data_IF_162336346841
#
_entry.id   IF_162336346841
#
_cell.length_a   1.000
_cell.length_b   1.000
_cell.length_c   1.000
_cell.angle_alpha   90.00
_cell.angle_beta   90.00
_cell.angle_gamma   90.00
#
_symmetry.space_group_name_H-M   'P 1'
#
loop_
_entity.id
_entity.type
_entity.pdbx_description
1 polymer ?
#
# COMPACT_ATOMS: atom_id res chain seq x y z
N UNK A 1 10.48 -9.20 -21.47
CA UNK A 1 10.17 -8.80 -20.07
C UNK A 1 8.45 -8.18 -19.92
N UNK A 2 8.02 -9.29 -19.10
CA UNK A 2 6.41 -8.85 -17.98
C UNK A 2 6.72 -7.60 -17.03
N UNK A 3 5.71 -6.78 -17.22
CA UNK A 3 5.95 -5.59 -16.09
C UNK A 3 4.70 -6.18 -15.20
N UNK A 4 4.82 -5.93 -14.12
CA UNK A 4 3.62 -6.60 -12.73
C UNK A 4 3.32 -5.16 -11.95
N UNK A 5 2.32 -5.40 -11.77
CA UNK A 5 0.81 -4.63 -11.00
C UNK A 5 0.40 -5.13 -10.13
N UNK A 6 0.45 -4.37 -9.01
CA UNK A 6 -0.03 -4.43 -7.81
C UNK A 6 -1.23 -3.52 -7.02
N UNK A 7 -2.26 -4.26 -7.16
CA UNK A 7 -3.07 -2.66 -6.88
C UNK A 7 -3.98 -3.40 -5.64
N UNK A 8 -3.65 -2.52 -4.84
CA UNK A 8 -4.29 -2.56 -3.00
C UNK A 8 -5.65 -1.30 -4.18
N UNK A 9 -6.73 -2.17 -3.32
CA UNK A 9 -8.27 -1.45 -3.93
C UNK A 9 -8.95 -1.34 -2.11
N UNK A 10 -8.34 -2.32 -1.18
CA UNK A 10 -9.15 -2.65 -0.12
C UNK A 10 -8.61 -1.91 1.02
N UNK A 11 -9.72 -1.74 1.94
CA UNK A 11 -9.21 -1.39 3.52
C UNK A 11 -8.50 -2.47 4.32
N UNK A 12 -7.52 -1.86 4.62
CA UNK A 12 -7.16 -2.20 5.86
C UNK A 12 -7.44 -3.57 6.89
N UNK A 13 -7.46 -4.48 7.56
CA UNK A 13 -7.87 -4.75 9.07
C UNK A 13 -9.19 -5.43 8.63
N UNK A 14 -9.69 -5.08 7.40
CA UNK A 14 -11.23 -5.78 7.21
C UNK A 14 -11.17 -7.08 6.89
N UNK A 15 -10.77 -7.05 5.91
CA UNK A 15 -9.98 -8.11 5.09
C UNK A 15 -8.37 -9.13 5.05
N UNK A 16 -8.40 -9.91 5.17
CA UNK A 16 -6.35 -10.40 4.60
C UNK A 16 -5.94 -9.80 3.75
N UNK A 17 -6.58 -9.39 2.90
CA UNK A 17 -6.30 -9.30 1.38
C UNK A 17 -5.23 -8.14 1.20
N UNK A 18 -5.60 -6.94 2.26
CA UNK A 18 -4.28 -5.90 2.43
C UNK A 18 -2.93 -7.07 2.71
N UNK A 19 -2.86 -7.60 3.78
CA UNK A 19 -1.72 -8.72 4.48
C UNK A 19 -1.18 -9.26 3.17
N UNK A 20 -1.95 -10.27 2.85
CA UNK A 20 -1.72 -11.27 1.51
C UNK A 20 -1.05 -10.70 0.44
N UNK A 21 -1.66 -9.81 0.09
CA UNK A 21 -1.14 -8.71 -1.03
C UNK A 21 0.14 -8.14 -0.86
N UNK A 22 0.50 -7.77 0.24
CA UNK A 22 1.63 -7.35 0.84
C UNK A 22 3.01 -8.80 0.45
N UNK A 23 2.67 -9.43 1.15
CA UNK A 23 3.05 -10.64 1.07
C UNK A 23 3.76 -11.24 -0.19
N UNK A 24 2.72 -11.49 -1.02
CA UNK A 24 3.22 -11.31 -2.98
C UNK A 24 3.33 -10.43 -2.98
N UNK A 25 3.40 -9.49 -2.96
CA UNK A 25 4.20 -8.13 -3.70
C UNK A 25 5.76 -8.18 -3.56
N UNK A 26 5.81 -8.80 -1.79
CA UNK A 26 7.52 -8.49 -1.68
C UNK A 26 7.86 -10.08 -1.78
N UNK A 27 6.92 -11.12 -1.71
CA UNK A 27 7.99 -12.02 -2.10
C UNK A 27 8.30 -12.06 -4.06
N UNK A 28 7.38 -11.40 -4.70
CA UNK A 28 7.71 -11.00 -6.33
C UNK A 28 8.90 -9.96 -6.42
N UNK A 29 9.05 -8.98 -5.81
CA UNK A 29 10.07 -8.02 -5.93
C UNK A 29 11.48 -8.41 -5.58
N UNK A 30 11.64 -10.09 -5.14
CA UNK A 30 12.53 -10.68 -4.88
C UNK A 30 12.83 -11.37 -6.22
N UNK A 31 11.87 -11.28 -7.21
CA UNK A 31 12.47 -12.25 -8.46
C UNK A 31 12.29 -10.75 -9.30
N UNK A 32 12.49 -9.83 -8.94
CA UNK A 32 11.65 -8.57 -10.52
C UNK A 32 11.66 -7.46 -9.58
N UNK A 33 12.32 -6.61 -10.18
CA UNK A 33 12.13 -5.14 -10.12
C UNK A 33 11.23 -4.21 -11.30
N UNK A 34 10.80 -5.10 -12.26
CA UNK A 34 9.92 -4.30 -12.88
C UNK A 34 8.42 -4.73 -12.48
N UNK A 35 8.39 -4.06 -11.40
CA UNK A 35 6.82 -4.05 -10.75
C UNK A 35 6.54 -2.87 -10.93
N UNK A 36 5.15 -2.68 -10.36
CA UNK A 36 4.57 -1.51 -9.48
C UNK A 36 3.56 -1.31 -8.54
N UNK A 37 3.18 -0.24 -7.62
CA UNK A 37 2.36 -0.64 -6.89
C UNK A 37 1.37 0.93 -6.38
N UNK A 38 0.13 0.23 -6.67
CA UNK A 38 -0.51 0.48 -6.50
C UNK A 38 -2.27 1.25 -5.53
N UNK A 39 -2.29 2.28 -5.07
CA UNK A 39 -3.07 2.01 -3.97
C UNK A 39 -4.32 3.39 -4.26
N UNK A 40 -5.38 2.62 -4.60
CA UNK A 40 -6.78 3.19 -5.48
C UNK A 40 -7.72 2.62 -4.61
N UNK A 41 -9.19 3.57 -4.23
CA UNK A 41 -10.55 3.37 -4.10
C UNK A 41 -10.10 3.47 -2.32
N UNK A 42 -10.65 2.40 -1.54
CA UNK A 42 -10.00 1.92 0.02
C UNK A 42 -8.80 1.81 0.30
N UNK A 43 -8.19 0.83 -1.08
CA UNK A 43 -6.68 0.92 -0.56
C UNK A 43 -5.68 2.01 -0.14
N UNK A 44 -6.39 3.30 -0.54
CA UNK A 44 -5.28 4.07 0.02
C UNK A 44 -5.52 4.54 1.53
N UNK A 45 -6.02 3.48 2.22
CA UNK A 45 -6.25 3.94 3.94
C UNK A 45 -5.50 2.68 4.04
N UNK A 46 -4.75 1.58 3.88
CA UNK A 46 -3.22 1.02 3.81
C UNK A 46 -1.75 1.95 4.37
N UNK A 47 -2.07 2.54 3.43
CA UNK A 47 -1.01 3.83 3.63
C UNK A 47 -0.96 4.49 5.19
N UNK A 48 -1.40 4.67 5.80
CA UNK A 48 -2.47 5.70 7.04
C UNK A 48 -0.75 5.59 8.06
N UNK A 49 -0.44 6.30 8.02
CA UNK A 49 0.95 6.09 9.57
C UNK A 49 -0.20 6.13 11.03
N UNK A 50 0.24 5.66 12.47
CA UNK A 50 0.09 5.40 12.97
C UNK A 50 -1.25 4.48 14.02
N UNK A 51 -1.54 3.53 12.53
CA UNK A 51 -2.43 2.38 12.83
C UNK A 51 -2.13 1.21 13.99
N UNK A 52 -3.07 0.98 14.27
CA UNK A 52 -3.00 -0.01 16.24
C UNK A 52 -4.32 -0.89 15.65
N UNK A 53 -3.54 -2.02 14.84
CA UNK A 53 -4.91 -3.09 14.34
C UNK A 53 -4.67 -3.67 15.71
N UNK A 54 -3.46 -4.30 16.27
CA UNK A 54 -3.59 -4.79 17.96
C UNK A 54 -5.40 -4.79 18.97
N UNK A 55 -5.74 -3.70 18.63
CA UNK A 55 -6.91 -3.25 19.18
C UNK A 55 -8.29 -3.83 19.14
N UNK A 56 -8.16 -4.15 18.04
CA UNK A 56 -9.13 -5.41 17.06
C UNK A 56 -8.69 -6.85 17.14
N UNK A 57 -7.63 -7.25 17.76
CA UNK A 57 -7.13 -8.41 17.62
C UNK A 57 -6.14 -8.96 16.18
N UNK A 58 -6.24 -7.89 15.07
CA UNK A 58 -5.38 -7.57 13.73
C UNK A 58 -3.84 -8.08 13.77
N UNK A 59 -3.40 -8.92 12.69
CA UNK A 59 -1.85 -8.18 12.99
C UNK A 59 -1.54 -6.81 12.38
N UNK A 60 -0.51 -6.27 13.07
CA UNK A 60 -0.02 -4.81 12.00
C UNK A 60 1.35 -5.67 11.51
N UNK A 61 0.52 -5.83 10.14
CA UNK A 61 0.76 -5.72 8.66
C UNK A 61 1.58 -4.44 8.07
N UNK A 62 0.99 -3.21 8.87
CA UNK A 62 1.36 -2.05 8.16
C UNK A 62 2.37 -1.92 8.19
N UNK A 63 3.13 -1.99 9.74
CA UNK A 63 4.70 -1.92 9.82
C UNK A 63 5.61 -2.12 8.54
N UNK A 64 4.79 -3.47 7.83
CA UNK A 64 5.92 -4.51 6.80
C UNK A 64 5.72 -3.33 5.86
N UNK A 65 5.33 -2.09 5.13
CA UNK A 65 5.17 -1.34 3.95
C UNK A 65 7.02 -0.68 4.30
N UNK A 66 6.78 -0.43 5.76
CA UNK A 66 8.39 0.48 5.49
C UNK A 66 9.65 -0.39 4.84
N UNK A 67 9.50 -2.08 4.41
CA UNK A 67 10.40 -2.82 3.63
C UNK A 67 10.51 -2.02 2.44
N UNK A 68 9.17 -1.24 1.98
CA UNK A 68 9.45 -1.11 0.26
C UNK A 68 10.98 -0.16 0.26
N UNK A 69 11.63 0.59 1.44
CA UNK A 69 12.50 1.25 1.00
C UNK A 69 13.63 0.32 0.88
N UNK A 70 14.08 -0.89 1.54
CA UNK A 70 15.21 -1.69 1.82
C UNK A 70 14.97 -2.64 0.62
N UNK A 71 13.51 -2.85 -0.15
CA UNK A 71 13.77 -3.86 -1.20
C UNK A 71 13.35 -2.97 -2.13
N UNK A 72 14.18 -1.95 -2.48
CA UNK A 72 14.31 -1.07 -3.74
C UNK A 72 12.90 -0.77 -4.48
N UNK A 73 11.72 -0.61 -4.10
CA UNK A 73 10.16 -0.55 -4.26
C UNK A 73 9.88 0.57 -4.33
N UNK A 74 10.29 1.21 -5.37
CA UNK A 74 9.88 2.86 -5.42
C UNK A 74 9.19 3.24 -6.55
N UNK A 75 8.19 2.36 -7.53
CA UNK A 75 6.94 2.49 -8.44
C UNK A 75 6.07 2.29 -7.46
N UNK A 76 5.45 3.27 -6.74
CA UNK A 76 4.54 3.48 -6.29
C UNK A 76 3.95 4.69 -6.38
N UNK A 77 2.79 4.56 -6.14
CA UNK A 77 1.94 5.51 -6.76
C UNK A 77 -0.21 5.60 -5.63
N UNK A 78 -0.57 6.49 -5.43
CA UNK A 78 -1.46 6.84 -4.72
C UNK A 78 -2.61 7.91 -5.44
N UNK A 79 -4.11 7.11 -5.46
CA UNK A 79 -5.01 7.78 -6.42
C UNK A 79 -5.09 9.20 -5.41
N UNK A 80 -4.82 10.14 -6.22
CA UNK A 80 -5.24 11.17 -5.92
C UNK A 80 -6.88 11.70 -5.00
N UNK A 81 -8.24 11.18 -6.46
CA UNK A 81 -9.63 11.23 -6.49
C UNK A 81 -9.39 10.33 -5.31
N UNK A 82 -9.16 8.99 -4.82
CA UNK A 82 -9.74 8.57 -3.75
C UNK A 82 -9.07 9.04 -2.46
N UNK A 83 -8.06 9.93 -2.71
CA UNK A 83 -7.41 10.41 -1.17
C UNK A 83 -8.61 11.56 -0.92
N UNK A 84 -9.39 12.31 -2.18
CA UNK A 84 -10.20 13.59 -1.76
C UNK A 84 -11.47 13.27 -1.48
N UNK A 85 -11.92 12.16 -1.98
CA UNK A 85 -13.10 11.40 -1.44
C UNK A 85 -13.46 10.84 -0.24
N UNK A 86 -11.89 10.58 0.15
CA UNK A 86 -11.94 9.67 1.90
C UNK A 86 -11.75 11.23 3.05
N UNK A 87 -11.41 12.33 2.36
CA UNK A 87 -10.96 13.32 2.95
C UNK A 87 -9.27 13.48 4.02
N UNK A 88 -8.41 12.78 2.92
CA UNK A 88 -7.28 12.45 3.56
C UNK A 88 -6.00 13.10 2.71
N UNK A 89 -5.98 14.38 2.70
CA UNK A 89 -5.35 15.22 1.71
C UNK A 89 -4.52 15.55 2.39
N UNK A 90 -4.20 15.54 3.90
CA UNK A 90 -3.18 16.35 4.77
C UNK A 90 -2.96 15.21 5.80
N UNK A 91 -2.44 13.98 5.37
CA UNK A 91 -2.30 12.87 6.28
C UNK A 91 -0.95 12.17 6.25
N UNK A 92 -0.28 11.83 6.80
CA UNK A 92 1.27 11.08 6.77
C UNK A 92 1.04 9.52 6.27
N UNK A 93 1.79 9.29 5.51
CA UNK A 93 1.56 7.87 5.08
C UNK A 93 2.99 6.97 5.58
N UNK A 94 2.76 6.17 5.63
CA UNK A 94 3.84 4.71 5.73
C UNK A 94 5.04 4.61 4.15
N UNK A 95 4.58 4.99 3.38
CA UNK A 95 5.23 5.31 2.29
C UNK A 95 5.33 6.16 1.26
N UNK A 96 6.52 6.42 0.93
CA UNK A 96 6.70 7.93 -0.29
C UNK A 96 5.93 7.37 -1.79
N UNK A 97 4.62 6.95 -1.64
CA UNK A 97 3.59 6.84 -3.00
C UNK A 97 3.40 7.96 -3.70
N UNK A 98 3.47 8.85 -4.94
CA UNK A 98 3.18 9.29 -5.93
C UNK A 98 1.77 9.61 -5.75
N UNK A 99 1.04 10.73 -5.67
CA UNK A 99 0.11 10.95 -6.14
C UNK A 99 -0.67 10.86 -7.80
N UNK A 100 -1.40 10.57 -7.93
CA UNK A 100 -1.79 10.48 -9.33
C UNK A 100 -3.19 10.64 -9.42
N UNK A 101 -3.28 12.06 -10.21
CA UNK A 101 -4.43 12.49 -10.77
C UNK A 101 -5.19 12.22 -12.06
N UNK A 102 -6.49 11.85 -12.05
CA UNK A 102 -7.20 11.85 -13.53
C UNK A 102 -6.74 12.50 -14.14
#
# INVERSE_FOLDING_TARGET
>A
MKRIAFVFSTAPHGSASGREGLDALLATSALTEALGVFFISDGVFQLLAGQKPDSVLARDYIATFKLFDLYDIDQCWICAASLRERGLENVNFVVDARRLNP
#
